data_IF_046194455649
#
_entry.id   IF_046194455649
#
_cell.length_a   1.000
_cell.length_b   1.000
_cell.length_c   1.000
_cell.angle_alpha   90.00
_cell.angle_beta   90.00
_cell.angle_gamma   90.00
#
_symmetry.space_group_name_H-M   'P 1'
#
loop_
_entity.id
_entity.type
_entity.pdbx_description
1 polymer ?
#
# COMPACT_ATOMS: atom_id res chain seq x y z
N UNK A 1 1.57 -0.68 8.97
CA UNK A 1 1.79 -0.68 7.43
C UNK A 1 0.94 -0.70 6.43
N UNK A 2 0.53 -0.02 5.90
CA UNK A 2 -0.80 0.18 4.74
C UNK A 2 -0.68 -0.70 3.63
N UNK A 3 -1.95 -1.31 3.30
CA UNK A 3 -2.10 -2.48 2.87
C UNK A 3 -2.70 -1.93 1.04
N UNK A 4 -1.61 -2.21 0.37
CA UNK A 4 -1.58 -1.81 -1.03
C UNK A 4 -2.30 -2.63 -1.75
N UNK A 5 -3.61 -2.67 -2.45
CA UNK A 5 -4.33 -3.45 -3.46
C UNK A 5 -4.08 -3.38 -4.87
N UNK A 6 -3.58 -3.69 -5.82
CA UNK A 6 -3.42 -3.29 -7.09
C UNK A 6 -4.72 -3.36 -7.86
N UNK A 7 -5.34 -2.58 -8.34
CA UNK A 7 -6.87 -3.05 -9.48
C UNK A 7 -6.45 -3.04 -11.09
N UNK A 8 -5.55 -2.49 -10.97
CA UNK A 8 -5.68 -2.50 -12.19
C UNK A 8 -4.61 -3.83 -13.34
N UNK A 9 -4.61 -3.77 -14.47
CA UNK A 9 -3.77 -5.41 -15.02
C UNK A 9 -2.73 -5.00 -15.37
N UNK A 10 -1.96 -4.41 -15.19
CA UNK A 10 -0.29 -3.53 -15.04
C UNK A 10 0.71 -4.28 -13.07
N UNK A 11 1.84 -4.77 -13.57
CA UNK A 11 2.64 -4.54 -11.97
C UNK A 11 2.59 -2.92 -12.05
N UNK A 12 2.62 -2.77 -10.36
CA UNK A 12 2.77 -1.29 -9.80
C UNK A 12 4.31 -1.45 -8.63
N UNK A 13 5.06 -0.73 -9.24
CA UNK A 13 6.37 -0.56 -8.61
C UNK A 13 5.78 1.18 -7.41
N UNK A 14 5.78 0.28 -5.89
CA UNK A 14 5.89 1.61 -5.19
C UNK A 14 7.85 1.99 -4.55
N UNK A 15 7.57 3.42 -4.24
CA UNK A 15 8.47 3.20 -3.39
C UNK A 15 8.42 3.47 -2.19
N UNK A 16 9.26 2.31 -0.91
CA UNK A 16 9.09 2.33 -0.04
C UNK A 16 10.17 3.34 0.51
N UNK A 17 10.15 3.58 2.36
CA UNK A 17 10.72 4.58 3.28
C UNK A 17 11.56 3.03 3.52
N UNK A 18 12.62 3.13 3.01
CA UNK A 18 13.89 2.84 3.66
C UNK A 18 15.40 3.15 3.22
N UNK A 19 16.23 2.51 3.77
CA UNK A 19 17.75 2.81 3.60
C UNK A 19 18.36 2.28 1.97
N UNK A 20 18.30 3.60 1.31
CA UNK A 20 18.74 2.69 -0.37
C UNK A 20 20.05 1.79 0.14
N UNK A 21 20.17 0.48 -0.62
CA UNK A 21 21.03 -0.36 -0.48
C UNK A 21 21.76 0.22 -2.07
N UNK A 22 23.14 0.65 -2.11
CA UNK A 22 23.36 1.24 -3.48
C UNK A 22 23.15 1.95 -3.83
N UNK A 23 22.44 3.35 -3.63
CA UNK A 23 21.56 4.29 -4.27
C UNK A 23 20.67 3.78 -4.97
N UNK A 24 20.32 2.50 -4.93
CA UNK A 24 18.67 2.54 -5.29
C UNK A 24 18.04 3.03 -3.64
N UNK A 25 16.81 3.33 -4.57
CA UNK A 25 15.71 3.32 -3.24
C UNK A 25 14.88 2.26 -3.41
N UNK A 26 14.28 1.82 -2.09
CA UNK A 26 13.48 0.51 -2.12
C UNK A 26 12.41 0.57 -2.55
N UNK A 27 12.11 -0.30 -3.66
CA UNK A 27 10.89 -0.17 -4.39
C UNK A 27 9.93 -1.67 -3.25
N UNK A 28 8.84 -1.84 -3.37
CA UNK A 28 7.77 -2.85 -3.97
C UNK A 28 6.96 -2.98 -4.96
N UNK A 29 7.21 -4.24 -5.84
CA UNK A 29 6.44 -4.19 -6.77
C UNK A 29 4.88 -4.83 -6.80
N UNK A 30 3.67 -4.59 -6.81
CA UNK A 30 2.24 -5.53 -6.20
C UNK A 30 1.84 -5.59 -8.05
N UNK A 31 1.77 -7.32 -7.71
CA UNK A 31 1.43 -7.91 -8.94
C UNK A 31 0.16 -6.90 -8.94
N UNK A 32 -1.34 -7.35 -10.94
CA UNK A 32 -2.52 -7.22 -11.08
C UNK A 32 -3.19 -8.05 -9.64
N UNK A 33 -4.06 -7.37 -9.33
CA UNK A 33 -5.04 -8.24 -8.19
C UNK A 33 -4.59 -8.52 -7.60
N UNK A 34 -3.06 -8.30 -6.45
CA UNK A 34 -2.33 -8.95 -5.67
C UNK A 34 -3.42 -7.57 -4.62
N UNK A 35 -2.62 -7.79 -3.54
CA UNK A 35 -2.71 -7.30 -2.35
C UNK A 35 -1.17 -7.40 -1.76
N UNK A 36 -0.52 -7.05 -1.25
CA UNK A 36 0.76 -6.16 -0.55
C UNK A 36 0.68 -5.45 0.74
N UNK A 37 1.17 -6.06 1.70
CA UNK A 37 1.21 -5.06 3.27
C UNK A 37 3.18 -4.06 2.66
N UNK A 38 2.34 -3.02 2.17
CA UNK A 38 3.86 -2.65 1.66
C UNK A 38 3.94 -1.08 2.53
N UNK A 39 5.23 -0.56 3.27
CA UNK A 39 5.04 0.84 3.94
C UNK A 39 5.28 2.03 2.66
N UNK A 40 4.24 2.88 2.63
CA UNK A 40 3.81 3.63 1.67
C UNK A 40 3.79 4.78 2.43
N UNK A 41 4.33 5.96 1.99
CA UNK A 41 4.10 7.24 2.66
C UNK A 41 2.39 7.93 1.86
N UNK A 42 1.77 8.20 2.86
CA UNK A 42 0.44 8.27 2.47
C UNK A 42 0.18 9.62 1.73
N UNK A 43 0.88 10.33 2.22
CA UNK A 43 1.21 11.51 1.20
C UNK A 43 2.38 11.64 0.32
N UNK A 44 2.46 10.26 -0.42
CA UNK A 44 3.22 10.30 -1.76
C UNK A 44 2.24 10.71 -3.15
N UNK A 45 2.80 11.86 -3.73
CA UNK A 45 2.06 12.34 -4.86
C UNK A 45 1.71 11.36 -5.98
N UNK A 46 2.66 10.34 -6.08
CA UNK A 46 2.59 9.01 -6.99
C UNK A 46 1.63 8.37 -6.41
N UNK A 47 1.31 7.74 -5.41
CA UNK A 47 0.49 7.10 -4.52
C UNK A 47 -0.90 7.99 -4.72
N UNK A 48 -0.80 8.86 -4.23
CA UNK A 48 -2.35 10.09 -4.46
C UNK A 48 -2.81 10.22 -5.88
N UNK A 49 -2.12 9.89 -6.60
CA UNK A 49 -2.27 9.82 -7.97
C UNK A 49 -2.79 8.52 -8.32
N UNK A 50 -2.37 7.78 -8.20
CA UNK A 50 -3.03 6.21 -8.43
C UNK A 50 -4.04 5.78 -7.75
N UNK A 51 -4.09 6.39 -6.77
CA UNK A 51 -5.89 6.03 -6.07
C UNK A 51 -6.43 7.01 -6.96
N UNK A 52 -6.29 8.44 -7.29
CA UNK A 52 -7.19 9.39 -7.50
C UNK A 52 -7.74 8.36 -9.07
N UNK A 53 -6.98 7.72 -9.63
CA UNK A 53 -7.09 7.07 -10.85
C UNK A 53 -7.96 6.02 -10.62
N UNK A 54 -8.26 5.36 -8.97
CA UNK A 54 -8.54 3.36 -9.17
C UNK A 54 -7.83 2.79 -9.30
N UNK A 55 -6.16 3.03 -9.67
CA UNK A 55 -5.30 2.03 -10.02
C UNK A 55 -5.33 1.17 -8.69
N UNK A 56 -5.03 2.11 -7.36
CA UNK A 56 -4.52 1.34 -6.46
C UNK A 56 -5.82 1.26 -5.10
N UNK A 57 -6.08 0.76 -4.06
CA UNK A 57 -6.67 0.74 -2.96
C UNK A 57 -5.54 0.95 -1.79
N UNK A 58 -5.75 2.08 -0.93
CA UNK A 58 -4.50 2.02 0.44
C UNK A 58 -5.31 1.19 1.38
N UNK A 59 -5.32 0.41 2.03
CA UNK A 59 -6.25 0.27 3.50
C UNK A 59 -5.16 0.35 4.53
N UNK A 60 -5.02 1.96 4.57
CA UNK A 60 -4.18 2.21 6.03
C UNK A 60 -5.19 1.57 7.13
N UNK A 61 -4.28 -0.09 7.89
CA UNK A 61 -4.77 -0.72 8.76
C UNK A 61 -4.93 0.25 9.69
N UNK A 62 -6.28 0.76 9.67
CA UNK A 62 -6.69 1.37 10.90
C UNK A 62 -6.47 0.43 12.03
N UNK A 63 -5.92 0.39 13.21
CA UNK A 63 -6.03 -0.44 14.50
C UNK A 63 -7.35 -0.18 14.71
N UNK A 64 -7.04 -1.86 14.45
CA UNK A 64 -8.61 -2.94 14.80
C UNK A 64 -9.10 -2.24 16.59
N UNK A 65 -9.42 -1.27 16.60
CA UNK A 65 -9.91 -0.30 18.17
C UNK A 65 -11.74 -0.19 17.91
N UNK A 66 -12.00 -1.44 17.46
CA UNK A 66 -13.52 -1.29 17.58
C UNK A 66 -14.26 -3.04 17.33
N UNK A 67 -14.11 -3.78 18.47
CA UNK A 67 -14.86 -4.08 19.49
C UNK A 67 -16.06 -4.22 19.38
N UNK A 68 -16.79 -5.41 19.02
CA UNK A 68 -18.06 -5.82 20.36
C UNK A 68 -17.65 -7.11 20.99
N UNK A 69 -18.17 -7.57 22.10
CA UNK A 69 -18.14 -8.79 23.19
C UNK A 69 -18.87 -10.05 22.23
N UNK A 70 -17.91 -11.17 21.87
CA UNK A 70 -18.85 -12.42 22.50
C UNK A 70 -19.42 -12.69 23.63
N UNK A 71 -20.51 -12.48 24.02
CA UNK A 71 -20.83 -12.99 25.84
C UNK A 71 -21.26 -14.67 24.96
N UNK A 72 -19.96 -15.73 25.56
CA UNK A 72 -20.50 -16.94 26.14
C UNK A 72 -20.94 -17.64 27.61
#
# INVERSE_FOLDING_TARGET
MPRITNHTRQTLDFVIPGKPKDGVPPTASVRPGETADIDVREDDPVLLGRIAAGAVSVDAKRPSKAATGAPA
#
